data_IF_954333429979
#
_entry.id   IF_954333429979
#
_cell.length_a   1.000
_cell.length_b   1.000
_cell.length_c   1.000
_cell.angle_alpha   90.00
_cell.angle_beta   90.00
_cell.angle_gamma   90.00
#
_symmetry.space_group_name_H-M   'P 1'
#
loop_
_entity.id
_entity.type
_entity.pdbx_description
1 polymer ?
#
# COMPACT_ATOMS: atom_id res chain seq x y z
N UNK A 1 3.62 32.04 8.88
CA UNK A 1 4.93 32.19 8.68
C UNK A 1 5.59 30.87 9.09
N UNK A 2 6.14 30.51 7.62
CA UNK A 2 6.16 29.63 7.20
C UNK A 2 7.71 29.48 7.28
N UNK A 3 8.11 28.15 7.51
CA UNK A 3 9.91 27.97 7.61
C UNK A 3 10.18 27.87 6.75
N UNK A 4 11.36 28.67 6.52
CA UNK A 4 12.27 28.01 5.11
C UNK A 4 13.44 26.52 5.36
N UNK A 5 12.49 25.58 4.83
CA UNK A 5 13.53 24.33 4.62
C UNK A 5 15.07 24.71 3.79
N UNK A 6 15.48 24.81 5.13
CA UNK A 6 17.69 25.16 4.94
C UNK A 6 17.30 24.08 3.61
N UNK A 7 17.86 24.55 2.35
CA UNK A 7 18.57 23.11 1.40
C UNK A 7 20.01 23.39 2.19
N UNK A 8 20.49 22.19 2.32
CA UNK A 8 21.98 21.42 2.68
C UNK A 8 22.57 21.01 1.53
N UNK A 9 22.92 22.11 0.89
CA UNK A 9 24.20 21.57 -0.37
C UNK A 9 25.35 20.87 0.64
N UNK A 10 25.39 19.54 0.96
CA UNK A 10 26.12 19.14 1.34
C UNK A 10 27.39 17.87 0.34
N UNK A 11 28.30 18.51 -0.22
CA UNK A 11 28.89 17.73 -1.40
C UNK A 11 29.69 17.06 -0.64
N UNK A 12 29.50 15.59 -0.49
CA UNK A 12 29.73 14.70 0.23
C UNK A 12 29.52 12.94 0.28
N UNK A 13 30.74 12.25 -0.09
CA UNK A 13 30.43 11.02 -0.44
C UNK A 13 29.93 10.17 0.16
N UNK A 14 29.34 10.77 2.10
CA UNK A 14 29.01 9.57 2.75
C UNK A 14 27.55 9.45 2.56
N UNK A 15 27.17 8.39 3.09
CA UNK A 15 25.76 7.79 2.66
C UNK A 15 24.82 8.80 3.72
N UNK A 16 23.61 9.41 3.31
CA UNK A 16 23.06 10.57 4.13
C UNK A 16 21.67 9.50 4.81
N UNK A 17 21.66 9.17 6.10
CA UNK A 17 20.57 8.14 6.64
C UNK A 17 19.49 9.34 6.76
N UNK A 18 18.22 8.93 6.01
CA UNK A 18 17.04 9.93 5.91
C UNK A 18 15.98 9.33 6.53
N UNK A 19 16.01 8.42 7.01
CA UNK A 19 14.90 7.64 7.92
C UNK A 19 15.50 6.75 8.69
N UNK A 20 14.75 5.54 9.66
CA UNK A 20 15.10 4.58 10.48
C UNK A 20 13.54 4.35 11.17
N UNK A 21 13.39 2.90 11.46
CA UNK A 21 11.98 2.88 12.90
C UNK A 21 11.49 1.38 11.47
N UNK A 22 10.09 1.91 11.91
CA UNK A 22 9.20 1.24 11.50
C UNK A 22 9.24 0.54 9.98
N UNK A 23 8.81 0.25 9.43
CA UNK A 23 8.75 -0.26 7.90
C UNK A 23 7.86 0.59 7.40
N UNK A 24 6.74 0.93 7.26
CA UNK A 24 6.15 1.98 6.48
C UNK A 24 6.72 2.96 6.76
N UNK A 25 6.99 3.85 7.76
CA UNK A 25 7.62 5.11 8.22
C UNK A 25 8.91 5.15 7.27
N UNK A 26 9.42 3.92 6.46
CA UNK A 26 10.81 4.13 6.08
C UNK A 26 10.28 3.56 4.46
N UNK A 27 9.48 2.95 4.23
CA UNK A 27 8.87 3.28 2.77
C UNK A 27 8.42 4.08 2.47
N UNK A 28 7.85 5.05 3.59
CA UNK A 28 7.30 5.96 2.82
C UNK A 28 8.23 7.48 3.02
N UNK A 29 8.77 7.45 3.75
CA UNK A 29 10.60 8.57 3.28
C UNK A 29 11.19 7.84 1.92
N UNK A 30 11.21 6.62 1.88
CA UNK A 30 11.79 6.69 0.29
C UNK A 30 11.02 6.84 -0.88
N UNK A 31 9.62 6.58 -1.14
CA UNK A 31 8.67 7.07 -1.75
C UNK A 31 8.47 8.31 -1.92
N UNK A 32 8.93 9.46 -0.89
CA UNK A 32 9.00 10.80 -1.07
C UNK A 32 10.29 11.09 -1.70
N UNK A 33 11.56 10.72 -1.16
CA UNK A 33 12.77 11.13 -1.47
C UNK A 33 13.20 10.71 -2.98
N UNK A 34 12.40 9.81 -3.88
CA UNK A 34 12.67 9.68 -4.86
C UNK A 34 11.52 10.13 -5.52
N UNK A 35 10.54 10.20 -5.06
CA UNK A 35 9.40 11.44 -6.11
C UNK A 35 10.16 12.93 -6.12
N UNK A 36 10.51 13.67 -5.26
CA UNK A 36 11.34 14.59 -5.31
C UNK A 36 12.50 14.60 -6.05
N UNK A 37 13.28 14.09 -6.08
CA UNK A 37 14.01 13.64 -7.07
C UNK A 37 13.69 13.86 -8.31
N UNK A 38 12.36 12.90 -8.93
CA UNK A 38 11.92 12.84 -9.96
C UNK A 38 11.20 14.19 -10.73
N UNK A 39 10.52 15.18 -9.37
CA UNK A 39 9.81 16.40 -9.83
C UNK A 39 11.30 17.25 -10.01
N UNK A 40 12.22 17.35 -9.64
CA UNK A 40 13.54 18.02 -10.48
C UNK A 40 14.28 17.59 -11.61
N UNK A 41 13.69 16.51 -11.92
CA UNK A 41 14.17 16.06 -13.37
C UNK A 41 15.35 14.89 -13.46
N UNK A 42 15.61 14.41 -12.26
CA UNK A 42 16.04 13.06 -11.92
C UNK A 42 15.20 11.91 -12.76
N UNK A 43 15.83 10.87 -13.34
CA UNK A 43 14.92 9.71 -13.94
C UNK A 43 15.39 8.44 -13.34
N UNK A 44 14.49 7.81 -12.87
CA UNK A 44 14.76 6.06 -12.46
C UNK A 44 15.56 5.33 -13.48
N UNK A 45 16.55 4.66 -13.11
CA UNK A 45 17.28 4.21 -14.41
C UNK A 45 17.26 2.71 -14.03
N UNK A 46 17.72 2.34 -12.83
CA UNK A 46 17.91 1.18 -12.14
C UNK A 46 16.83 0.49 -10.66
N UNK A 47 16.08 -0.41 -10.51
CA UNK A 47 15.37 -0.66 -9.22
C UNK A 47 16.05 -1.91 -8.99
N UNK A 48 16.29 -2.69 -7.68
CA UNK A 48 16.92 -3.68 -7.33
C UNK A 48 16.63 -4.45 -6.14
N UNK A 49 15.82 -5.53 -6.11
CA UNK A 49 15.84 -6.05 -4.55
C UNK A 49 16.61 -7.06 -4.41
N UNK A 50 17.87 -6.67 -3.00
CA UNK A 50 18.65 -7.92 -2.82
C UNK A 50 17.83 -8.42 -1.38
N UNK A 51 18.78 -9.32 -1.30
CA UNK A 51 18.21 -10.31 0.48
C UNK A 51 17.71 -8.96 1.39
N UNK A 52 18.28 -8.23 1.60
CA UNK A 52 18.60 -7.38 2.81
C UNK A 52 18.39 -5.85 2.58
N UNK A 53 18.60 -5.40 1.04
CA UNK A 53 18.34 -4.12 0.64
C UNK A 53 17.27 -4.10 -0.54
N UNK A 54 16.80 -2.80 -0.67
CA UNK A 54 16.15 -2.48 -1.98
C UNK A 54 16.95 -1.12 -2.82
N UNK A 55 17.46 -1.42 -3.61
CA UNK A 55 18.15 -0.27 -4.06
C UNK A 55 17.22 0.58 -5.63
N UNK A 56 17.44 1.58 -5.35
CA UNK A 56 16.75 2.61 -6.34
C UNK A 56 17.81 3.55 -7.18
N UNK A 57 18.26 3.39 -8.24
CA UNK A 57 19.04 4.13 -8.74
C UNK A 57 18.75 5.39 -9.47
N UNK A 58 18.88 6.44 -9.28
CA UNK A 58 18.38 7.36 -9.67
C UNK A 58 19.57 8.03 -10.65
N UNK A 59 19.17 8.63 -11.73
CA UNK A 59 20.54 9.55 -13.48
C UNK A 59 20.11 11.10 -12.99
N UNK A 60 20.96 12.05 -13.27
CA UNK A 60 20.74 13.10 -13.70
C UNK A 60 21.83 13.83 -14.83
N UNK A 61 21.81 13.57 -16.35
CA UNK A 61 23.13 13.92 -16.44
C UNK A 61 24.06 12.82 -16.23
N UNK A 62 25.68 13.32 -15.98
CA UNK A 62 26.40 12.09 -15.61
C UNK A 62 27.02 11.57 -14.29
N UNK A 63 25.73 12.07 -13.59
CA UNK A 63 25.35 12.20 -11.57
C UNK A 63 24.61 10.93 -11.48
N UNK A 64 24.50 10.12 -10.58
CA UNK A 64 23.56 8.76 -10.40
C UNK A 64 23.87 9.26 -8.32
N UNK A 65 22.71 8.99 -8.04
CA UNK A 65 22.30 8.85 -6.88
C UNK A 65 21.77 7.13 -6.55
N UNK A 66 22.29 6.84 -5.51
CA UNK A 66 21.21 5.78 -5.11
C UNK A 66 20.32 5.84 -3.34
N UNK A 67 19.19 5.50 -3.57
CA UNK A 67 18.35 5.43 -2.50
C UNK A 67 18.13 4.23 -2.29
N UNK A 68 18.82 3.96 -1.27
CA UNK A 68 18.66 2.35 -0.55
C UNK A 68 17.44 2.25 0.82
N UNK A 69 17.07 1.10 0.84
CA UNK A 69 16.52 0.86 2.07
C UNK A 69 16.91 -0.65 2.64
N UNK A 70 17.51 -0.61 3.53
CA UNK A 70 18.15 -1.46 4.05
C UNK A 70 16.62 -2.60 4.98
N UNK A 71 16.50 -3.89 5.14
CA UNK A 71 15.67 -4.34 6.09
C UNK A 71 16.55 -4.99 7.04
N UNK A 72 16.21 -4.87 8.15
CA UNK A 72 16.82 -5.21 9.61
C UNK A 72 15.74 -4.75 10.54
N UNK A 73 16.27 -5.43 11.79
CA UNK A 73 15.44 -5.13 12.84
C UNK A 73 14.68 -3.79 13.21
N UNK A 74 15.75 -2.75 12.66
CA UNK A 74 14.85 -1.23 12.06
C UNK A 74 15.42 -0.75 10.92
N UNK A 75 14.18 -0.69 10.15
CA UNK A 75 14.83 -0.66 8.57
C UNK A 75 15.15 0.57 8.52
N UNK A 76 15.99 1.03 7.89
CA UNK A 76 17.25 2.21 7.83
C UNK A 76 16.78 2.67 6.00
N UNK A 77 16.07 4.33 6.03
CA UNK A 77 16.64 4.45 4.21
C UNK A 77 17.76 5.44 4.16
N UNK A 78 18.68 5.44 3.47
CA UNK A 78 19.63 5.93 3.26
C UNK A 78 20.03 6.57 1.66
N UNK A 79 20.81 7.69 1.51
CA UNK A 79 20.96 7.96 0.04
C UNK A 79 22.40 8.13 -0.61
N UNK A 80 23.09 7.47 -1.42
CA UNK A 80 24.35 7.82 -1.46
C UNK A 80 24.23 8.93 -2.73
N UNK A 81 24.99 10.06 -3.09
CA UNK A 81 25.28 10.52 -3.77
C UNK A 81 26.55 10.06 -4.59
N UNK A 82 26.96 10.51 -6.01
CA UNK A 82 27.86 10.11 -6.92
C UNK A 82 28.05 9.07 -7.02
N UNK A 83 27.47 8.60 -6.85
CA UNK A 83 27.12 6.34 -7.22
C UNK A 83 28.34 6.55 -8.31
N UNK A 84 28.53 5.22 -8.48
CA UNK A 84 29.20 4.86 -9.66
C UNK A 84 27.80 4.37 -10.68
N UNK A 85 27.81 4.24 -11.93
CA UNK A 85 26.83 4.11 -12.98
C UNK A 85 26.42 2.15 -12.36
N UNK A 86 25.64 1.95 -12.36
CA UNK A 86 24.87 0.35 -12.61
C UNK A 86 25.66 -0.33 -13.00
N UNK A 87 26.51 -1.16 -13.17
CA UNK A 87 27.18 -2.12 -13.99
C UNK A 87 26.07 -3.01 -15.26
N UNK A 88 24.79 -3.07 -14.69
CA UNK A 88 24.05 -3.96 -15.81
C UNK A 88 22.95 -3.46 -14.80
N UNK A 89 21.71 -2.60 -16.42
CA UNK A 89 20.69 -1.66 -15.85
C UNK A 89 19.79 -2.64 -15.85
N UNK A 90 18.80 -2.72 -15.25
CA UNK A 90 17.29 -3.10 -15.24
C UNK A 90 16.40 -2.18 -16.00
N UNK A 91 16.10 -1.71 -16.96
CA UNK A 91 15.05 -1.18 -17.42
C UNK A 91 13.71 -0.61 -16.37
N UNK A 92 13.53 0.72 -15.71
CA UNK A 92 12.36 0.48 -15.19
C UNK A 92 11.18 0.08 -16.33
N UNK A 93 10.04 -0.28 -15.52
CA UNK A 93 8.93 -0.64 -16.38
C UNK A 93 7.98 1.16 -16.42
N UNK A 94 7.12 1.31 -17.44
CA UNK A 94 6.46 2.60 -17.65
C UNK A 94 5.83 2.80 -16.71
N UNK A 95 5.29 1.70 -16.00
CA UNK A 95 3.94 1.59 -15.06
C UNK A 95 5.29 2.11 -13.58
N UNK A 96 6.14 1.55 -13.15
CA UNK A 96 6.98 2.26 -12.26
C UNK A 96 7.52 3.47 -12.62
N UNK A 97 7.82 3.99 -13.51
CA UNK A 97 7.89 5.66 -13.76
C UNK A 97 6.86 6.45 -13.76
N UNK A 98 5.53 5.77 -14.15
CA UNK A 98 4.39 6.80 -13.89
C UNK A 98 4.16 6.62 -12.05
N UNK A 99 4.35 6.00 -11.84
CA UNK A 99 3.93 5.47 -10.03
C UNK A 99 4.78 6.56 -9.49
N UNK A 100 6.19 6.44 -9.66
CA UNK A 100 7.06 7.48 -9.41
C UNK A 100 6.89 9.30 -9.49
N UNK A 101 6.37 9.07 -10.74
CA UNK A 101 6.28 10.58 -10.88
C UNK A 101 5.00 11.15 -10.54
N UNK A 102 3.84 10.29 -10.37
CA UNK A 102 2.76 10.78 -9.35
C UNK A 102 2.78 11.14 -8.26
N UNK A 103 2.14 12.47 -8.35
CA UNK A 103 1.93 12.61 -6.25
C UNK A 103 1.10 11.74 -5.28
N UNK A 104 0.43 10.92 -5.95
CA UNK A 104 0.33 9.71 -5.12
C UNK A 104 0.38 8.29 -5.81
N UNK A 105 1.65 7.98 -5.88
CA UNK A 105 1.92 7.06 -6.45
C UNK A 105 3.18 6.75 -5.44
N UNK A 106 3.85 5.39 -5.60
CA UNK A 106 4.77 5.13 -4.50
C UNK A 106 5.34 3.65 -4.26
N UNK A 107 5.52 3.51 -3.61
CA UNK A 107 6.58 2.03 -3.80
C UNK A 107 5.56 1.24 -2.43
N UNK A 108 5.29 -0.08 -2.98
CA UNK A 108 4.65 -1.24 -1.16
C UNK A 108 5.92 -2.13 -1.54
N UNK A 109 7.17 -2.12 -0.40
CA UNK A 109 7.91 -3.46 -0.23
C UNK A 109 7.78 -4.82 0.74
N UNK A 110 6.91 -5.05 0.29
CA UNK A 110 6.24 -6.27 1.09
C UNK A 110 7.92 -7.60 1.05
N UNK A 111 7.67 -8.55 2.33
CA UNK A 111 8.76 -9.75 2.50
C UNK A 111 7.11 -11.06 1.79
N UNK A 112 7.68 -11.82 1.01
CA UNK A 112 7.21 -13.23 0.80
C UNK A 112 8.23 -14.22 0.53
N UNK A 113 8.27 -15.18 1.94
CA UNK A 113 8.74 -16.08 1.64
C UNK A 113 10.26 -16.23 1.62
N UNK A 114 10.37 -14.69 2.57
CA UNK A 114 11.80 -14.40 2.99
C UNK A 114 12.52 -13.30 1.97
N UNK A 115 11.89 -13.23 1.16
CA UNK A 115 12.61 -12.32 -0.20
C UNK A 115 11.68 -10.74 0.10
N UNK A 116 11.98 -10.17 -0.35
CA UNK A 116 11.34 -8.56 -0.57
C UNK A 116 11.05 -8.40 -2.10
N UNK A 117 10.16 -8.15 -2.17
CA UNK A 117 10.09 -7.24 -3.49
C UNK A 117 9.48 -5.98 -3.29
N UNK A 118 9.92 -5.19 -4.50
CA UNK A 118 8.82 -3.73 -4.99
C UNK A 118 7.93 -4.07 -5.46
N UNK A 119 6.61 -3.39 -5.29
CA UNK A 119 5.69 -3.17 -5.79
C UNK A 119 5.48 -1.73 -6.26
N UNK A 120 5.47 -1.32 -7.67
CA UNK A 120 5.07 0.25 -7.73
C UNK A 120 3.52 0.56 -7.58
N UNK A 121 2.82 1.11 -7.01
CA UNK A 121 1.42 1.34 -6.93
C UNK A 121 1.11 2.85 -7.32
N UNK A 122 -0.19 3.17 -7.99
CA UNK A 122 -0.95 4.17 -8.03
C UNK A 122 -2.09 4.38 -7.14
N UNK A 123 -2.29 5.18 -6.48
CA UNK A 123 -3.30 5.88 -5.90
C UNK A 123 -4.96 6.39 -6.89
N UNK A 124 -5.45 5.22 -7.39
CA UNK A 124 -6.91 5.79 -8.09
C UNK A 124 -7.87 6.98 -6.95
N UNK A 125 -7.90 6.25 -5.96
CA UNK A 125 -8.89 6.99 -4.73
C UNK A 125 -8.42 7.13 -3.86
N UNK A 126 -8.74 8.20 -2.57
CA UNK A 126 -7.98 7.81 -0.93
C UNK A 126 -8.87 8.75 -0.74
N UNK A 127 -9.64 8.44 0.60
CA UNK A 127 -10.32 9.06 1.62
C UNK A 127 -10.30 9.39 3.15
N UNK A 128 -10.95 10.10 3.66
CA UNK A 128 -10.52 10.37 5.20
C UNK A 128 -11.67 10.25 5.88
N UNK A 129 -11.69 10.08 6.80
CA UNK A 129 -13.00 10.59 7.95
C UNK A 129 -14.14 9.28 7.28
N UNK A 130 -15.30 10.25 7.32
CA UNK A 130 -16.78 9.75 6.71
C UNK A 130 -16.71 9.23 5.34
N UNK A 131 -15.77 9.86 4.55
CA UNK A 131 -15.77 9.63 3.12
C UNK A 131 -14.76 7.90 2.77
N UNK A 132 -13.96 7.96 3.95
CA UNK A 132 -13.02 6.63 4.30
C UNK A 132 -13.99 5.87 3.67
N UNK A 133 -14.99 5.31 5.16
CA UNK A 133 -16.03 4.29 5.04
C UNK A 133 -17.30 4.07 4.09
N UNK A 134 -17.48 5.75 3.13
CA UNK A 134 -18.30 5.24 1.70
C UNK A 134 -16.98 5.18 0.74
N UNK A 135 -15.96 5.31 0.62
CA UNK A 135 -14.55 4.56 -0.48
C UNK A 135 -14.91 3.12 -0.28
N UNK A 136 -14.52 2.70 1.30
CA UNK A 136 -14.41 1.31 1.76
C UNK A 136 -15.69 0.34 0.50
N UNK A 137 -16.76 0.94 1.51
CA UNK A 137 -18.39 0.44 0.96
C UNK A 137 -18.82 0.26 -0.38
N UNK A 138 -18.37 1.21 -1.17
CA UNK A 138 -18.70 1.64 -2.87
C UNK A 138 -17.47 0.93 -3.51
N UNK A 139 -16.00 0.13 -2.95
CA UNK A 139 -15.47 -0.26 -3.56
C UNK A 139 -15.75 -1.25 -3.59
N UNK A 140 -16.17 -2.07 -2.07
CA UNK A 140 -16.48 -3.56 -2.18
C UNK A 140 -17.72 -3.73 -3.00
N UNK A 141 -18.49 -2.83 -2.86
CA UNK A 141 -19.93 -3.18 -3.22
C UNK A 141 -19.64 -3.14 -5.15
N UNK A 142 -18.80 -2.73 -5.99
CA UNK A 142 -18.84 -2.71 -7.19
C UNK A 142 -17.48 -3.37 -7.73
N UNK A 143 -16.43 -3.72 -6.89
CA UNK A 143 -15.28 -4.83 -7.29
C UNK A 143 -16.07 -6.32 -8.08
N UNK A 144 -15.30 -6.18 -9.51
CA UNK A 144 -15.99 -7.87 -9.89
C UNK A 144 -15.53 -9.05 -9.09
N UNK A 145 -14.11 -9.02 -8.67
CA UNK A 145 -14.27 -10.10 -7.55
C UNK A 145 -13.39 -9.33 -6.23
N UNK A 146 -13.46 -10.60 -4.97
CA UNK A 146 -12.57 -10.65 -3.81
C UNK A 146 -11.86 -11.63 -3.70
N UNK A 147 -10.63 -11.30 -4.48
CA UNK A 147 -9.09 -12.09 -4.74
C UNK A 147 -8.50 -12.22 -3.38
N UNK A 148 -8.82 -11.76 -2.35
CA UNK A 148 -8.42 -11.76 -0.72
C UNK A 148 -8.48 -11.00 0.12
N UNK A 149 -8.55 -11.24 1.28
CA UNK A 149 -8.31 -10.17 2.71
C UNK A 149 -7.58 -10.12 3.23
N UNK A 150 -6.67 -9.50 3.97
CA UNK A 150 -5.87 -9.48 5.63
C UNK A 150 -6.51 -8.20 6.26
N UNK A 151 -5.89 -8.33 7.54
CA UNK A 151 -5.69 -7.39 8.69
C UNK A 151 -4.24 -7.65 9.36
N UNK A 152 -3.86 -6.21 9.62
CA UNK A 152 -3.04 -5.82 10.16
C UNK A 152 -3.00 -5.17 11.77
N UNK A 153 -2.10 -5.12 12.55
CA UNK A 153 -2.92 -4.25 13.74
C UNK A 153 -3.17 -3.16 12.97
N UNK A 154 -4.51 -2.43 12.97
CA UNK A 154 -4.72 -1.15 12.23
C UNK A 154 -4.59 -0.74 11.00
N UNK A 155 -4.64 -1.70 10.34
CA UNK A 155 -4.86 -2.04 9.21
C UNK A 155 -5.57 -3.32 8.13
N UNK A 156 -6.72 -2.45 7.74
CA UNK A 156 -7.12 -4.13 6.65
C UNK A 156 -7.07 -3.58 5.21
N UNK A 157 -6.55 -4.61 4.51
CA UNK A 157 -6.63 -4.51 3.12
C UNK A 157 -7.42 -5.40 2.65
N UNK A 158 -7.57 -5.60 1.27
CA UNK A 158 -8.64 -6.16 0.65
C UNK A 158 -8.42 -5.81 -0.77
N UNK A 159 -7.58 -7.14 -1.64
CA UNK A 159 -7.16 -7.51 -2.92
C UNK A 159 -8.85 -7.98 -3.73
N UNK A 160 -9.08 -7.06 -4.74
CA UNK A 160 -10.09 -6.67 -5.38
C UNK A 160 -9.77 -6.99 -7.28
N UNK A 161 -10.64 -7.40 -7.60
CA UNK A 161 -10.87 -7.16 -9.08
C UNK A 161 -11.73 -6.41 -9.66
N UNK A 162 -11.79 -5.18 -10.48
CA UNK A 162 -12.63 -4.81 -11.42
C UNK A 162 -12.04 -4.16 -12.83
N UNK A 163 -12.70 -4.77 -14.00
CA UNK A 163 -12.64 -5.05 -14.81
C UNK A 163 -11.33 -5.24 -15.38
N UNK A 164 -11.33 -6.17 -14.82
CA UNK A 164 -10.19 -6.88 -15.13
C UNK A 164 -8.34 -6.88 -14.83
N UNK A 165 -8.68 -5.74 -13.71
CA UNK A 165 -7.77 -5.08 -13.40
C UNK A 165 -7.80 -5.41 -11.62
N UNK A 166 -6.36 -5.64 -10.92
CA UNK A 166 -6.90 -5.98 -9.76
C UNK A 166 -6.19 -4.68 -8.83
N UNK A 167 -7.10 -4.23 -7.87
CA UNK A 167 -5.96 -3.32 -6.97
C UNK A 167 -6.44 -3.74 -5.63
N UNK A 168 -5.88 -2.77 -4.56
CA UNK A 168 -5.63 -3.25 -3.21
C UNK A 168 -6.89 -2.11 -2.76
N UNK A 169 -7.77 -2.18 -1.78
CA UNK A 169 -8.27 -0.87 -0.97
C UNK A 169 -7.90 -1.31 -0.06
N UNK A 170 -6.68 -0.98 0.85
CA UNK A 170 -5.81 -0.05 1.88
C UNK A 170 -6.75 0.40 2.52
N UNK A 171 -7.37 -0.14 4.22
CA UNK A 171 -7.96 0.58 5.47
C UNK A 171 -7.36 0.86 6.08
N UNK A 172 -7.09 2.16 6.93
CA UNK A 172 -6.40 2.40 8.16
C UNK A 172 -7.71 2.26 9.28
N UNK A 173 -7.25 2.04 10.70
CA UNK A 173 -8.36 1.56 11.39
C UNK A 173 -7.97 2.39 12.70
N UNK A 174 -8.70 3.11 13.46
CA UNK A 174 -8.91 3.29 15.00
C UNK A 174 -8.24 2.42 15.96
N UNK A 175 -7.86 2.64 17.35
CA UNK A 175 -7.88 1.83 18.32
C UNK A 175 -9.25 1.09 18.29
N UNK A 176 -10.23 1.90 17.97
CA UNK A 176 -11.32 1.14 17.93
C UNK A 176 -12.29 0.13 16.87
N UNK A 177 -11.38 -0.05 16.05
CA UNK A 177 -11.58 -0.51 14.78
C UNK A 177 -12.18 0.16 13.94
N UNK A 178 -12.88 1.41 13.92
CA UNK A 178 -13.31 2.62 12.85
C UNK A 178 -12.49 2.87 11.89
N UNK A 179 -13.40 2.70 10.68
CA UNK A 179 -12.27 3.37 9.63
C UNK A 179 -12.15 4.59 9.27
N UNK A 180 -11.14 5.32 9.61
CA UNK A 180 -10.29 6.80 9.56
C UNK A 180 -9.86 7.02 8.37
N UNK A 181 -8.97 6.04 6.95
CA UNK A 181 -8.55 6.10 6.16
C UNK A 181 -8.81 5.30 4.96
N UNK A 182 -9.06 5.25 3.81
CA UNK A 182 -9.01 4.83 2.82
C UNK A 182 -8.34 4.92 1.33
N UNK A 183 -7.84 4.15 1.04
CA UNK A 183 -6.81 4.22 -0.37
C UNK A 183 -7.34 3.07 -1.33
N UNK A 184 -7.81 2.56 -2.37
CA UNK A 184 -7.68 1.96 -3.48
C UNK A 184 -6.47 2.53 -4.48
N UNK A 185 -5.53 1.33 -4.72
CA UNK A 185 -4.09 1.13 -4.82
C UNK A 185 -4.37 0.74 -6.33
N UNK A 186 -3.46 0.50 -7.35
CA UNK A 186 -3.46 0.29 -8.61
C UNK A 186 -1.98 -0.32 -8.55
N UNK A 187 -1.88 -1.29 -8.85
CA UNK A 187 -0.33 -2.09 -9.28
C UNK A 187 -0.38 -1.98 -10.99
N UNK A 188 1.43 -2.86 -11.21
CA UNK A 188 1.47 -3.10 -12.62
C UNK A 188 0.82 -4.57 -12.57
N UNK A 189 1.05 -5.84 -12.03
CA UNK A 189 0.55 -6.93 -11.59
C UNK A 189 -0.04 -7.07 -10.34
N UNK A 190 -1.23 -7.82 -11.28
CA UNK A 190 -1.90 -8.65 -9.83
C UNK A 190 -1.25 -9.53 -8.99
N UNK A 191 -1.64 -9.34 -7.60
CA UNK A 191 -1.07 -10.58 -6.74
C UNK A 191 -1.52 -11.92 -6.94
N UNK A 192 -0.66 -12.97 -7.61
CA UNK A 192 -0.87 -14.05 -8.41
C UNK A 192 -1.91 -15.17 -7.21
N UNK A 193 -3.14 -14.57 -6.64
CA UNK A 193 -3.64 -15.02 -5.53
C UNK A 193 -5.43 -15.75 -6.15
N UNK A 194 -5.89 -16.72 -5.66
CA UNK A 194 -7.10 -17.24 -5.91
C UNK A 194 -8.02 -16.40 -6.18
N UNK A 195 -8.77 -16.28 -7.17
CA UNK A 195 -10.08 -15.02 -7.52
C UNK A 195 -11.53 -16.06 -6.47
N UNK A 196 -11.55 -15.68 -6.14
CA UNK A 196 -13.01 -15.51 -5.53
C UNK A 196 -13.94 -14.75 -6.40
N UNK A 197 -14.65 -15.57 -6.67
CA UNK A 197 -15.97 -15.13 -7.88
C UNK A 197 -16.60 -14.99 -6.36
N UNK A 198 -16.78 -12.92 -6.48
CA UNK A 198 -17.98 -12.31 -5.72
C UNK A 198 -19.00 -12.93 -5.54
N UNK A 199 -19.71 -13.10 -3.93
CA UNK A 199 -20.90 -13.83 -4.05
C UNK A 199 -21.95 -12.42 -4.29
N UNK A 200 -23.17 -12.60 -4.88
CA UNK A 200 -24.04 -11.33 -5.02
C UNK A 200 -24.44 -10.87 -3.72
N UNK A 201 -24.30 -11.91 -2.79
CA UNK A 201 -24.78 -11.30 -1.38
C UNK A 201 -24.07 -10.13 -1.03
N UNK A 202 -22.59 -10.09 -1.20
CA UNK A 202 -21.65 -8.67 -0.54
C UNK A 202 -21.66 -7.55 -1.21
N UNK A 203 -22.15 -8.23 -2.64
CA UNK A 203 -22.54 -6.82 -3.46
C UNK A 203 -24.23 -5.66 -2.97
N UNK A 204 -24.85 -6.83 -2.57
CA UNK A 204 -26.35 -6.46 -2.24
C UNK A 204 -26.42 -5.76 -0.88
N UNK A 205 -25.78 -6.62 0.28
CA UNK A 205 -25.12 -6.14 1.22
C UNK A 205 -24.84 -4.65 1.65
N UNK A 206 -23.64 -4.13 0.58
CA UNK A 206 -23.10 -2.73 0.30
C UNK A 206 -23.84 -1.88 -0.12
N UNK A 207 -24.77 -2.92 -1.18
CA UNK A 207 -25.31 -1.40 -2.09
C UNK A 207 -25.80 -0.84 -0.75
N UNK A 208 -25.19 0.87 -0.77
CA UNK A 208 -26.33 2.12 0.03
C UNK A 208 -25.89 1.50 1.39
N UNK A 209 -25.06 1.34 1.86
CA UNK A 209 -24.40 1.43 2.94
C UNK A 209 -23.22 1.63 3.37
N UNK A 210 -22.45 2.57 4.82
CA UNK A 210 -20.89 2.64 4.65
C UNK A 210 -20.80 1.58 6.03
N UNK A 211 -19.70 0.95 5.43
CA UNK A 211 -18.60 0.24 6.19
C UNK A 211 -17.80 1.11 7.75
N UNK A 212 -18.49 0.84 8.83
CA UNK A 212 -18.01 2.03 9.91
C UNK A 212 -16.42 1.24 10.00
N UNK A 213 -16.34 -0.15 10.46
CA UNK A 213 -15.44 -0.69 11.23
C UNK A 213 -15.08 -1.81 10.68
N UNK A 214 -13.68 -2.66 10.45
CA UNK A 214 -13.71 -3.66 10.36
C UNK A 214 -12.72 -4.30 11.39
N UNK A 215 -13.27 -5.77 11.87
CA UNK A 215 -13.01 -6.32 12.78
C UNK A 215 -12.15 -7.83 12.45
N UNK A 216 -11.00 -7.68 12.57
CA UNK A 216 -10.72 -9.48 12.59
C UNK A 216 -11.44 -9.93 13.80
N UNK A 217 -12.31 -11.58 13.74
CA UNK A 217 -12.66 -12.23 14.43
C UNK A 217 -12.84 -13.80 13.69
N UNK A 218 -11.58 -14.39 14.34
CA UNK A 218 -10.90 -15.56 14.45
C UNK A 218 -10.17 -16.06 13.19
N UNK A 219 -9.27 -15.00 12.45
CA UNK A 219 -9.17 -15.76 11.16
C UNK A 219 -10.05 -15.29 10.00
N UNK A 220 -11.22 -14.69 10.58
CA UNK A 220 -12.11 -13.84 9.34
C UNK A 220 -12.42 -12.68 9.80
N UNK A 221 -12.62 -11.78 8.39
CA UNK A 221 -12.92 -10.51 8.57
C UNK A 221 -14.32 -9.76 8.65
N UNK A 222 -14.57 -9.22 9.74
CA UNK A 222 -15.97 -8.84 9.88
C UNK A 222 -16.17 -7.43 9.78
N UNK A 223 -16.72 -6.74 8.53
CA UNK A 223 -17.10 -5.35 8.17
C UNK A 223 -18.50 -5.44 8.90
N UNK A 224 -18.81 -4.14 9.75
CA UNK A 224 -19.95 -3.63 10.67
C UNK A 224 -20.18 -2.30 9.27
N UNK A 225 -21.54 -2.53 9.11
CA UNK A 225 -22.15 -1.65 8.35
C UNK A 225 -23.13 -0.95 8.95
N UNK A 226 -23.55 0.31 8.39
CA UNK A 226 -25.25 0.59 9.09
C UNK A 226 -26.18 -0.01 9.02
N UNK A 227 -26.30 -1.03 8.05
CA UNK A 227 -27.26 -2.18 7.88
C UNK A 227 -26.64 -3.15 8.82
N UNK A 228 -25.84 -3.95 9.68
CA UNK A 228 -25.68 -5.06 10.01
C UNK A 228 -24.16 -5.54 9.93
N UNK A 229 -23.85 -6.86 10.24
CA UNK A 229 -22.24 -7.34 10.32
C UNK A 229 -22.47 -8.31 9.08
N UNK A 230 -21.33 -8.43 8.11
CA UNK A 230 -20.93 -9.35 7.31
C UNK A 230 -19.66 -9.84 7.82
N UNK A 231 -19.35 -11.30 7.86
CA UNK A 231 -18.12 -12.01 8.25
C UNK A 231 -17.68 -12.28 6.67
N UNK A 232 -16.34 -11.81 6.50
CA UNK A 232 -15.61 -12.27 5.43
C UNK A 232 -14.79 -13.39 5.76
N UNK A 233 -14.50 -14.75 5.15
CA UNK A 233 -13.24 -15.27 5.04
C UNK A 233 -12.08 -14.81 4.26
N UNK A 234 -10.93 -14.67 4.67
CA UNK A 234 -9.81 -14.13 4.24
C UNK A 234 -9.36 -14.76 3.06
N UNK A 235 -9.65 -15.79 2.63
CA UNK A 235 -9.66 -16.79 1.34
C UNK A 235 -11.08 -16.25 0.42
N UNK A 236 -11.94 -15.36 0.47
CA UNK A 236 -13.14 -15.07 0.31
C UNK A 236 -14.20 -16.21 0.00
N UNK A 237 -13.77 -17.41 0.64
CA UNK A 237 -14.78 -18.74 0.18
C UNK A 237 -15.80 -18.93 0.97
N UNK A 238 -15.86 -18.15 1.85
CA UNK A 238 -17.59 -17.71 3.19
C UNK A 238 -17.95 -16.62 3.18
N UNK A 239 -18.94 -15.92 3.44
CA UNK A 239 -19.55 -15.02 3.45
C UNK A 239 -21.03 -15.07 3.82
N UNK A 240 -21.15 -14.62 5.20
CA UNK A 240 -21.80 -14.82 6.33
C UNK A 240 -23.08 -13.42 6.53
N UNK A 241 -23.90 -13.70 6.12
CA UNK A 241 -24.66 -12.40 7.27
C UNK A 241 -25.26 -12.84 8.81
N UNK A 242 -24.66 -11.70 9.50
CA UNK A 242 -24.76 -11.95 11.13
C UNK A 242 -26.23 -11.26 11.67
N UNK A 243 -27.17 -12.03 11.62
CA UNK A 243 -28.18 -10.84 11.74
C UNK A 243 -28.26 -10.68 13.23
N UNK A 244 -27.31 -10.92 14.29
CA UNK A 244 -27.53 -11.05 15.90
C UNK A 244 -27.83 -9.86 16.02
N UNK A 245 -28.75 -9.52 16.52
CA UNK A 245 -29.65 -8.65 17.57
C UNK A 245 -29.71 -9.09 18.72
N UNK A 246 -29.09 -10.20 19.19
CA UNK A 246 -29.40 -10.69 20.46
C UNK A 246 -28.42 -10.97 21.31
N UNK A 247 -27.64 -10.27 21.72
CA UNK A 247 -26.63 -10.62 23.03
C UNK A 247 -27.18 -12.13 23.62
N UNK A 248 -26.37 -12.90 23.45
CA UNK A 248 -26.85 -14.45 24.07
C UNK A 248 -25.24 -14.73 24.36
N UNK A 249 -24.64 -14.78 25.74
CA UNK A 249 -23.85 -15.08 25.98
C UNK A 249 -24.51 -16.79 25.66
N UNK A 250 -23.66 -17.86 25.24
CA UNK A 250 -24.25 -19.65 25.25
C UNK A 250 -23.12 -20.20 25.28
N UNK A 251 -23.30 -20.89 26.45
CA UNK A 251 -21.74 -21.84 27.38
C UNK A 251 -20.76 -22.49 26.39
#
# INVERSE_FOLDING_TARGET
MALPILLFLLAGADPVVVATGHHDHVEHALSDGVRARVEVGWQVVDVRTLSDELIITLGKADVFERHIMQFAEDDTYRVERDAPAPPDVDEPSAFLLSAVAAPRGGFDVAAACGDYYVRPYLIDEHAQGEFAASLVARTLATADNLVGASSDPGQATFTIEKSGVERELVVWLDRTHHVIEAQLRRFEYGSGGVTYKRTVALRKALARTSVKSVVDVGGSLSLVTSKGRFVLDPDGSSFGYDDDHEGGCGC
#
